data_IF_688675057695
#
_entry.id   IF_688675057695
#
_cell.length_a   1.000
_cell.length_b   1.000
_cell.length_c   1.000
_cell.angle_alpha   90.00
_cell.angle_beta   90.00
_cell.angle_gamma   90.00
#
_symmetry.space_group_name_H-M   'P 1'
#
loop_
_entity.id
_entity.type
_entity.pdbx_description
1 polymer ?
#
# COMPACT_ATOMS: atom_id res chain seq x y z
N UNK A 1 10.13 18.85 28.26
CA UNK A 1 10.52 18.25 26.58
C UNK A 1 10.77 17.04 27.16
N UNK A 2 9.83 16.01 27.39
CA UNK A 2 10.09 14.46 27.91
C UNK A 2 10.32 14.17 26.41
N UNK A 3 11.59 13.64 25.92
CA UNK A 3 12.12 12.91 24.28
C UNK A 3 12.48 11.93 25.11
N UNK A 4 12.77 10.88 24.74
CA UNK A 4 13.10 9.16 25.17
C UNK A 4 13.74 8.50 23.58
N UNK A 5 15.12 8.64 24.08
CA UNK A 5 16.25 8.15 23.09
C UNK A 5 16.08 6.59 23.21
N UNK A 6 15.91 5.60 21.59
CA UNK A 6 16.49 4.31 21.80
C UNK A 6 16.73 3.61 22.74
N UNK A 7 18.20 3.92 23.50
CA UNK A 7 18.97 3.47 24.71
C UNK A 7 18.48 4.15 26.12
N UNK A 8 17.65 4.66 26.04
CA UNK A 8 16.56 4.79 27.45
C UNK A 8 14.87 3.95 27.49
N UNK A 9 14.41 3.81 25.97
CA UNK A 9 13.17 2.81 26.02
C UNK A 9 13.78 1.58 26.46
N UNK A 10 15.20 1.10 26.01
CA UNK A 10 15.80 -0.70 26.34
C UNK A 10 16.02 -0.69 27.28
N UNK A 11 16.46 0.40 28.40
CA UNK A 11 16.73 -0.07 29.29
C UNK A 11 14.98 0.36 30.11
N UNK A 12 14.27 1.32 29.97
CA UNK A 12 12.54 1.25 30.57
C UNK A 12 12.57 -0.39 30.07
N UNK A 13 12.10 -0.59 28.74
CA UNK A 13 11.63 -2.17 28.66
C UNK A 13 12.87 -3.23 29.66
N UNK A 14 14.15 -2.74 30.22
CA UNK A 14 14.34 -3.80 31.59
C UNK A 14 13.25 -3.96 32.69
N UNK A 15 12.77 -3.27 32.91
CA UNK A 15 11.78 -2.94 34.28
C UNK A 15 10.72 -4.24 34.00
N UNK A 16 10.42 -4.86 35.21
CA UNK A 16 9.54 -6.06 35.12
C UNK A 16 8.02 -5.09 35.30
N UNK A 17 8.16 -3.90 35.76
CA UNK A 17 6.78 -3.42 36.05
C UNK A 17 6.30 -2.63 34.63
N UNK A 18 7.58 -1.65 33.66
CA UNK A 18 7.01 -1.44 32.42
C UNK A 18 6.53 -2.97 31.59
N UNK A 19 7.58 -3.89 31.62
CA UNK A 19 7.09 -4.77 30.85
C UNK A 19 5.75 -5.18 31.03
N UNK A 20 5.39 -5.48 32.10
CA UNK A 20 3.82 -5.92 32.53
C UNK A 20 3.14 -5.03 32.38
N UNK A 21 3.08 -3.67 32.48
CA UNK A 21 2.07 -2.47 31.50
C UNK A 21 2.24 -2.95 29.66
N UNK A 22 3.02 -3.18 29.37
CA UNK A 22 3.11 -3.18 28.04
C UNK A 22 2.14 -4.36 27.53
N UNK A 23 2.51 -5.82 28.50
CA UNK A 23 1.24 -6.94 28.43
C UNK A 23 -0.18 -6.73 28.23
N UNK A 24 -0.11 -6.54 29.53
CA UNK A 24 -1.41 -5.31 29.50
C UNK A 24 -2.72 -4.92 28.53
N UNK A 25 -1.44 -4.07 27.84
CA UNK A 25 -1.28 -3.32 26.59
C UNK A 25 -1.42 -4.00 25.47
N UNK A 26 -1.16 -5.86 25.62
CA UNK A 26 -1.53 -6.64 24.33
C UNK A 26 -0.39 -6.85 23.43
N UNK A 27 0.63 -6.06 23.68
CA UNK A 27 1.93 -5.56 23.00
C UNK A 27 2.77 -7.09 23.57
N UNK A 28 2.71 -8.03 22.97
CA UNK A 28 3.48 -8.58 23.15
C UNK A 28 4.87 -8.86 23.05
N UNK A 29 5.56 -9.26 23.87
CA UNK A 29 7.06 -9.43 23.71
C UNK A 29 8.19 -9.30 22.10
N UNK A 30 7.91 -8.27 21.80
CA UNK A 30 8.76 -8.03 20.81
C UNK A 30 10.18 -7.06 21.31
N UNK A 31 10.92 -7.25 20.09
CA UNK A 31 12.64 -6.76 20.44
C UNK A 31 12.48 -5.29 20.83
N UNK A 32 12.77 -4.65 21.53
CA UNK A 32 13.07 -3.18 22.10
C UNK A 32 12.64 -2.19 20.52
N UNK A 33 14.24 -2.79 19.49
CA UNK A 33 14.47 -2.31 18.75
C UNK A 33 13.30 -1.62 17.58
N UNK A 34 12.42 -3.39 17.08
CA UNK A 34 11.47 -3.18 16.64
C UNK A 34 9.78 -2.72 16.93
N UNK A 35 9.99 -2.52 18.14
CA UNK A 35 8.52 -1.79 18.77
C UNK A 35 8.98 -0.40 18.76
N UNK A 36 10.11 0.12 18.88
CA UNK A 36 10.91 1.82 18.93
C UNK A 36 10.75 2.07 17.45
N UNK A 37 10.86 1.39 16.48
CA UNK A 37 10.74 1.47 15.07
C UNK A 37 8.93 1.71 14.95
N UNK A 38 8.38 1.16 15.53
CA UNK A 38 6.89 0.68 15.54
C UNK A 38 6.05 2.07 16.16
N UNK A 39 6.98 2.77 17.04
CA UNK A 39 6.47 4.01 17.85
C UNK A 39 6.53 5.21 17.34
N UNK A 40 8.23 5.09 16.85
CA UNK A 40 8.58 6.43 15.87
C UNK A 40 8.05 6.72 14.79
N UNK A 41 7.21 7.79 15.02
CA UNK A 41 6.30 8.21 13.80
C UNK A 41 7.05 9.10 12.45
N UNK A 42 7.89 9.79 13.00
CA UNK A 42 8.59 10.82 12.14
C UNK A 42 10.13 10.46 11.99
N UNK A 43 10.34 9.21 12.71
CA UNK A 43 12.21 8.52 12.33
C UNK A 43 13.05 9.22 12.58
N UNK A 44 13.08 10.57 13.71
CA UNK A 44 13.94 11.04 14.60
C UNK A 44 14.63 10.32 15.52
N UNK A 45 14.46 9.22 15.60
CA UNK A 45 14.75 8.17 16.34
C UNK A 45 14.97 8.78 17.98
N UNK A 46 14.03 9.34 18.27
CA UNK A 46 13.37 9.96 19.60
C UNK A 46 11.91 9.42 19.97
N UNK A 47 11.62 9.25 20.67
CA UNK A 47 9.86 9.27 21.22
C UNK A 47 9.47 10.64 21.82
N UNK A 48 8.81 11.29 21.32
CA UNK A 48 8.19 12.07 22.01
C UNK A 48 6.73 11.55 22.96
N UNK A 49 6.00 11.91 24.22
CA UNK A 49 5.05 11.40 24.77
C UNK A 49 4.28 11.15 23.56
N UNK A 50 3.39 12.43 22.61
CA UNK A 50 2.66 11.91 21.93
C UNK A 50 2.91 10.89 20.99
N UNK A 51 4.04 10.45 20.37
CA UNK A 51 4.25 9.87 19.66
C UNK A 51 4.23 8.57 20.43
N UNK A 52 4.96 8.05 21.15
CA UNK A 52 4.88 7.45 22.53
C UNK A 52 2.96 6.82 22.67
N UNK A 53 2.12 7.98 22.91
CA UNK A 53 0.36 7.88 23.21
C UNK A 53 0.11 6.59 21.88
N UNK A 54 0.17 7.88 20.80
CA UNK A 54 -0.51 7.57 19.27
C UNK A 54 0.37 6.17 18.64
N UNK A 55 1.49 6.24 18.99
CA UNK A 55 1.95 4.58 18.57
C UNK A 55 1.82 3.48 19.23
N UNK A 56 0.93 3.82 20.68
CA UNK A 56 0.63 2.70 21.69
C UNK A 56 -0.78 2.03 21.21
N UNK A 57 -1.49 3.21 21.13
CA UNK A 57 -3.02 3.36 20.64
C UNK A 57 -3.21 2.86 19.08
N UNK A 58 -2.41 3.33 18.12
CA UNK A 58 -2.05 2.37 16.77
C UNK A 58 -1.55 0.90 16.86
N UNK A 59 -0.62 0.60 17.73
CA UNK A 59 -0.25 -1.01 18.17
C UNK A 59 -1.24 -1.74 18.56
N UNK A 60 -2.31 -1.32 19.40
CA UNK A 60 -3.07 -2.23 20.38
C UNK A 60 -4.98 -1.80 19.22
N UNK A 61 -4.84 -0.89 18.62
CA UNK A 61 -6.27 -0.70 18.03
C UNK A 61 -6.97 -2.14 17.04
N UNK A 62 -8.20 -1.90 17.84
CA UNK A 62 -8.66 -3.18 16.60
C UNK A 62 -8.64 -2.70 15.25
N UNK A 63 -8.67 -1.83 14.79
CA UNK A 63 -8.16 -1.49 13.53
C UNK A 63 -6.89 -2.26 12.82
N UNK A 64 -6.06 -2.39 13.59
CA UNK A 64 -5.06 -3.25 13.23
C UNK A 64 -5.27 -4.75 12.80
N UNK A 65 -6.22 -5.82 12.98
CA UNK A 65 -6.63 -6.73 13.22
C UNK A 65 -7.49 -6.79 11.68
N UNK A 66 -8.45 -5.82 11.79
CA UNK A 66 -9.65 -6.12 10.70
C UNK A 66 -8.65 -5.14 9.17
N UNK A 67 -8.04 -4.16 9.37
CA UNK A 67 -7.46 -3.76 8.35
C UNK A 67 -6.25 -4.23 8.01
N UNK A 68 -5.84 -5.24 8.85
CA UNK A 68 -4.66 -5.80 8.06
C UNK A 68 -5.24 -6.98 7.02
N UNK A 69 -6.67 -7.74 7.91
CA UNK A 69 -7.77 -8.44 6.97
C UNK A 69 -7.82 -7.99 5.54
N UNK A 70 -8.21 -6.45 5.47
CA UNK A 70 -8.87 -6.26 4.24
C UNK A 70 -7.47 -6.01 3.34
N UNK A 71 -6.00 -5.55 3.74
CA UNK A 71 -5.11 -4.93 2.93
C UNK A 71 -4.73 -7.16 2.41
N UNK A 72 -4.47 -7.50 3.70
CA UNK A 72 -4.45 -8.97 3.06
C UNK A 72 -5.81 -9.24 1.75
N UNK A 73 -6.40 -9.14 1.75
CA UNK A 73 -7.63 -9.36 1.28
C UNK A 73 -7.35 -9.02 -0.38
N UNK A 74 -7.16 -7.27 -0.11
CA UNK A 74 -7.05 -7.12 -1.38
C UNK A 74 -5.44 -6.62 -2.15
N UNK A 75 -4.47 -7.57 -1.45
CA UNK A 75 -3.55 -7.65 -1.86
C UNK A 75 -3.68 -9.20 -2.95
N UNK A 76 -4.24 -10.33 -2.57
CA UNK A 76 -4.69 -11.28 -2.66
C UNK A 76 -5.52 -10.93 -3.73
N UNK A 77 -6.43 -10.29 -3.54
CA UNK A 77 -7.55 -10.15 -4.55
C UNK A 77 -6.63 -9.38 -6.15
N UNK A 78 -6.20 -8.21 -5.82
CA UNK A 78 -4.70 -7.88 -6.80
C UNK A 78 -4.10 -8.55 -7.15
N UNK A 79 -3.50 -9.89 -6.88
CA UNK A 79 -2.86 -11.20 -7.26
C UNK A 79 -3.52 -12.10 -8.27
N UNK A 80 -4.76 -12.08 -8.24
CA UNK A 80 -5.88 -13.03 -8.85
C UNK A 80 -6.22 -11.78 -10.28
N UNK A 81 -6.90 -10.94 -9.69
CA UNK A 81 -6.72 -9.76 -10.94
C UNK A 81 -5.16 -9.59 -12.22
N UNK A 82 -4.66 -9.58 -11.76
CA UNK A 82 -3.16 -9.46 -12.39
C UNK A 82 -2.86 -10.69 -13.01
N UNK A 83 -3.37 -11.59 -11.98
CA UNK A 83 -3.30 -12.59 -12.83
C UNK A 83 -4.07 -13.25 -14.14
N UNK A 84 -4.97 -12.88 -14.01
CA UNK A 84 -6.16 -12.92 -15.13
C UNK A 84 -5.65 -11.85 -16.07
N UNK A 85 -4.85 -10.77 -16.04
CA UNK A 85 -4.59 -9.65 -17.00
C UNK A 85 -3.22 -10.63 -18.00
N UNK A 86 -2.39 -11.28 -17.36
CA UNK A 86 -1.14 -11.60 -17.77
C UNK A 86 -1.57 -13.24 -18.37
N UNK A 87 -2.84 -13.62 -18.24
CA UNK A 87 -3.83 -14.50 -18.85
C UNK A 87 -3.70 -14.05 -20.15
N UNK A 88 -4.41 -12.71 -20.41
CA UNK A 88 -5.00 -12.26 -20.94
C UNK A 88 -4.35 -11.85 -22.25
N UNK A 89 -3.08 -11.76 -21.61
CA UNK A 89 -2.04 -10.94 -22.47
C UNK A 89 -1.21 -11.97 -23.19
N UNK A 90 -1.42 -13.45 -22.82
CA UNK A 90 -0.71 -14.88 -23.38
C UNK A 90 -1.27 -15.26 -23.83
N UNK A 91 -3.03 -15.08 -24.21
CA UNK A 91 -3.45 -15.56 -25.28
C UNK A 91 -3.82 -14.51 -26.68
N UNK A 92 -3.70 -13.02 -25.99
CA UNK A 92 -3.60 -12.03 -27.31
C UNK A 92 -2.36 -12.48 -27.96
N UNK A 93 -0.76 -12.67 -27.32
CA UNK A 93 0.59 -12.94 -27.86
C UNK A 93 0.76 -14.07 -28.27
N UNK A 94 -0.39 -15.27 -27.98
CA UNK A 94 -0.54 -16.56 -28.69
C UNK A 94 -1.21 -16.26 -30.58
N UNK A 95 -2.26 -15.15 -30.51
CA UNK A 95 -2.93 -15.07 -31.22
C UNK A 95 -1.99 -14.52 -32.51
N UNK A 96 -1.41 -13.43 -32.08
CA UNK A 96 -0.16 -12.71 -32.60
C UNK A 96 0.57 -13.71 -33.69
N UNK A 97 1.78 -14.37 -32.68
CA UNK A 97 2.40 -15.23 -33.00
C UNK A 97 1.55 -16.37 -34.06
N UNK A 98 0.52 -16.90 -34.05
CA UNK A 98 -0.34 -18.14 -34.75
C UNK A 98 -0.44 -16.99 -36.17
N UNK A 99 -1.06 -16.17 -35.83
CA UNK A 99 -1.16 -15.13 -37.60
C UNK A 99 0.03 -14.63 -38.42
N UNK A 100 0.80 -14.25 -37.46
CA UNK A 100 2.63 -14.29 -37.75
C UNK A 100 2.89 -15.56 -38.56
N UNK A 101 2.48 -16.64 -38.21
CA UNK A 101 3.15 -17.96 -38.34
C UNK A 101 2.24 -18.48 -39.95
N UNK A 102 1.06 -17.90 -40.13
CA UNK A 102 0.08 -17.87 -41.23
C UNK A 102 0.73 -17.22 -42.22
N UNK A 103 0.94 -15.77 -41.98
CA UNK A 103 1.29 -15.08 -42.90
C UNK A 103 2.94 -15.33 -43.76
N UNK A 104 3.66 -15.57 -42.39
CA UNK A 104 5.30 -16.35 -43.17
C UNK A 104 4.97 -17.42 -44.38
N UNK A 105 3.71 -18.23 -44.02
CA UNK A 105 3.37 -19.48 -44.71
C UNK A 105 2.73 -19.33 -46.69
N UNK A 106 1.69 -17.96 -46.50
CA UNK A 106 2.09 -16.85 -48.03
C UNK A 106 2.45 -16.18 -48.30
N UNK A 107 3.33 -15.49 -47.70
CA UNK A 107 4.53 -14.93 -48.23
C UNK A 107 5.44 -16.02 -49.31
N UNK A 108 5.36 -16.17 -50.47
CA UNK A 108 6.09 -16.52 -51.53
C UNK A 108 6.56 -15.30 -52.12
N UNK A 109 8.13 -14.53 -51.80
CA UNK A 109 8.22 -13.49 -52.22
C UNK A 109 8.35 -13.74 -53.75
N UNK A 110 7.50 -12.62 -54.55
CA UNK A 110 7.19 -12.56 -56.79
C UNK A 110 9.15 -13.32 -56.45
N UNK A 111 9.13 -14.24 -57.55
CA UNK A 111 10.41 -14.51 -58.29
C UNK A 111 10.98 -13.31 -58.92
N UNK A 112 12.28 -13.26 -58.66
CA UNK A 112 13.01 -12.19 -59.14
C UNK A 112 12.79 -12.13 -60.82
N UNK A 113 12.19 -11.21 -61.61
CA UNK A 113 11.77 -10.82 -62.79
C UNK A 113 13.56 -10.60 -63.09
N UNK A 114 13.53 -12.05 -64.41
CA UNK A 114 14.80 -12.16 -64.72
C UNK A 114 15.37 -10.59 -65.81
N UNK A 115 15.87 -9.26 -65.51
CA UNK A 115 15.68 -8.58 -66.05
C UNK A 115 17.12 -8.87 -67.01
N UNK A 116 15.96 -8.47 -68.57
CA UNK A 116 17.01 -9.18 -69.73
C UNK A 116 17.76 -8.01 -70.00
N UNK A 117 19.68 -8.12 -70.23
CA UNK A 117 20.42 -7.36 -70.50
C UNK A 117 19.89 -6.43 -71.72
N UNK A 118 18.65 -6.12 -72.32
CA UNK A 118 18.94 -5.49 -73.38
C UNK A 118 17.42 -4.82 -73.06
N UNK A 119 17.16 -3.64 -72.90
CA UNK A 119 16.47 -2.28 -72.60
C UNK A 119 16.95 -0.80 -71.89
N UNK A 120 16.85 -0.22 -73.12
CA UNK A 120 17.62 0.93 -72.40
C UNK A 120 17.02 2.04 -71.21
N UNK A 121 17.76 2.73 -70.48
CA UNK A 121 16.73 2.80 -69.21
C UNK A 121 16.82 4.05 -69.80
N UNK A 122 15.46 4.66 -70.27
CA UNK A 122 14.90 5.93 -70.36
C UNK A 122 14.11 6.16 -68.82
N UNK A 123 14.88 7.12 -68.16
CA UNK A 123 14.19 7.62 -66.37
C UNK A 123 13.90 8.82 -66.72
N UNK A 124 12.37 8.45 -66.42
CA UNK A 124 11.39 9.50 -66.55
C UNK A 124 10.99 9.27 -64.99
N UNK A 125 11.19 10.78 -64.26
CA UNK A 125 10.88 10.58 -63.13
C UNK A 125 9.33 11.12 -62.89
N UNK A 126 8.45 10.28 -62.29
CA UNK A 126 7.58 10.84 -61.87
C UNK A 126 7.00 10.42 -60.65
N UNK A 127 7.11 11.15 -59.75
CA UNK A 127 6.28 11.02 -58.06
C UNK A 127 5.00 10.96 -58.78
N UNK A 128 4.06 10.02 -57.89
CA UNK A 128 3.00 10.06 -57.97
C UNK A 128 2.53 10.51 -56.17
N UNK A 129 1.74 11.42 -56.19
CA UNK A 129 1.16 11.80 -54.63
C UNK A 129 0.86 10.95 -53.87
N UNK A 130 2.08 11.12 -52.40
CA UNK A 130 1.43 10.66 -51.40
C UNK A 130 0.31 11.36 -50.40
N UNK A 131 -1.01 10.68 -51.00
CA UNK A 131 -1.87 10.95 -50.25
C UNK A 131 -2.15 10.38 -48.89
N UNK A 132 -1.83 11.03 -48.01
CA UNK A 132 -1.79 10.85 -46.56
C UNK A 132 -3.04 10.87 -45.96
N UNK A 133 -3.36 9.34 -45.69
CA UNK A 133 -4.70 8.30 -44.66
C UNK A 133 -4.56 9.57 -43.89
N UNK A 134 -5.52 10.30 -42.91
CA UNK A 134 -5.72 10.80 -41.95
C UNK A 134 -6.48 9.64 -41.18
N UNK A 135 -5.73 8.82 -40.12
CA UNK A 135 -6.09 7.95 -38.78
C UNK A 135 -6.99 8.84 -38.12
N UNK A 136 -8.15 8.47 -37.87
CA UNK A 136 -9.13 9.19 -36.78
C UNK A 136 -8.47 8.85 -35.40
N UNK A 137 -8.52 9.21 -34.43
CA UNK A 137 -8.09 8.83 -33.08
C UNK A 137 -9.16 8.35 -32.04
N UNK A 138 -9.54 6.61 -31.59
CA UNK A 138 -10.16 6.00 -30.95
C UNK A 138 -10.50 7.01 -29.72
N UNK A 139 -11.73 7.11 -29.69
CA UNK A 139 -12.24 7.65 -28.39
C UNK A 139 -12.14 6.49 -27.37
N UNK A 140 -11.53 6.94 -26.33
CA UNK A 140 -11.77 5.87 -25.18
C UNK A 140 -13.09 6.30 -24.38
N UNK A 141 -13.27 5.09 -23.49
CA UNK A 141 -15.26 4.70 -22.76
C UNK A 141 -14.35 5.53 -21.52
N UNK A 142 -14.68 6.65 -21.55
CA UNK A 142 -15.10 7.15 -20.09
C UNK A 142 -16.01 6.58 -18.94
N UNK A 143 -15.69 5.57 -18.44
CA UNK A 143 -16.54 5.21 -17.37
C UNK A 143 -16.58 6.03 -16.06
N UNK A 144 -17.70 6.77 -15.83
CA UNK A 144 -17.70 7.20 -14.63
C UNK A 144 -18.88 6.35 -14.16
N UNK A 145 -18.94 5.34 -12.94
CA UNK A 145 -19.67 4.54 -12.14
C UNK A 145 -19.02 5.24 -11.16
N UNK A 146 -20.17 5.95 -10.51
CA UNK A 146 -20.58 6.77 -9.19
C UNK A 146 -21.12 5.34 -8.19
N UNK A 147 -20.30 4.79 -7.57
CA UNK A 147 -20.88 3.63 -6.71
C UNK A 147 -22.15 4.08 -5.57
N UNK A 148 -22.86 4.40 -5.84
CA UNK A 148 -24.24 4.77 -4.90
C UNK A 148 -24.01 3.25 -4.14
N UNK A 149 -23.37 3.75 -2.86
CA UNK A 149 -23.54 2.58 -1.62
C UNK A 149 -25.44 2.74 -1.01
N UNK A 150 -25.48 1.71 -1.16
CA UNK A 150 -27.41 1.63 -0.64
C UNK A 150 -27.07 2.17 1.01
N UNK A 151 -28.56 2.96 1.35
CA UNK A 151 -28.36 3.36 2.70
C UNK A 151 -28.35 2.44 3.52
N UNK A 152 -28.34 1.20 3.03
CA UNK A 152 -28.61 -0.17 4.31
C UNK A 152 -27.22 -0.25 4.64
N UNK A 153 -26.19 0.14 3.99
CA UNK A 153 -24.58 -0.28 4.20
C UNK A 153 -23.95 0.75 4.98
N UNK A 154 -24.65 2.17 4.24
CA UNK A 154 -23.91 3.61 5.11
C UNK A 154 -24.38 3.01 7.01
N UNK A 155 -25.73 2.44 6.64
CA UNK A 155 -26.37 2.49 8.32
C UNK A 155 -25.34 1.39 9.60
N UNK A 156 -25.10 0.24 8.90
CA UNK A 156 -24.01 -0.56 9.21
C UNK A 156 -22.83 -0.20 9.37
N UNK A 157 -22.35 1.06 8.36
CA UNK A 157 -20.90 1.48 8.54
C UNK A 157 -21.20 2.60 9.95
N UNK A 158 -22.32 3.35 9.88
CA UNK A 158 -22.29 4.01 10.91
C UNK A 158 -22.37 3.30 12.30
N UNK A 159 -23.18 2.50 12.56
CA UNK A 159 -23.14 1.91 14.05
C UNK A 159 -21.40 1.32 14.20
N UNK A 160 -20.71 0.35 13.69
CA UNK A 160 -19.76 0.18 13.38
C UNK A 160 -18.83 0.96 13.71
N UNK A 161 -18.66 2.28 13.57
CA UNK A 161 -18.27 3.57 13.75
C UNK A 161 -18.12 3.82 15.04
N UNK A 162 -19.75 3.87 15.52
CA UNK A 162 -19.70 4.08 16.86
C UNK A 162 -19.36 3.57 18.07
N UNK A 163 -19.22 1.90 17.68
CA UNK A 163 -18.55 0.60 18.80
C UNK A 163 -17.08 1.29 19.16
N UNK A 164 -16.30 1.93 17.74
CA UNK A 164 -15.18 1.80 17.83
C UNK A 164 -14.81 3.25 18.62
N UNK A 165 -15.75 3.71 18.17
CA UNK A 165 -15.28 5.47 19.22
C UNK A 165 -15.30 4.99 20.79
N UNK A 166 -16.87 4.02 21.17
CA UNK A 166 -16.81 3.85 22.26
C UNK A 166 -15.79 3.11 23.20
N UNK A 167 -14.83 2.20 21.98
CA UNK A 167 -13.37 1.63 22.69
C UNK A 167 -12.38 2.57 22.92
N UNK A 168 -12.35 3.92 21.78
CA UNK A 168 -10.96 4.38 21.82
C UNK A 168 -11.22 5.51 22.67
N UNK A 169 -12.71 5.79 23.44
CA UNK A 169 -12.75 6.41 24.77
C UNK A 169 -12.91 6.04 25.89
N UNK A 170 -12.65 4.51 26.10
CA UNK A 170 -12.70 3.63 27.19
C UNK A 170 -11.25 3.40 27.44
N UNK A 171 -9.94 3.71 26.56
CA UNK A 171 -8.64 3.71 26.07
C UNK A 171 -7.69 4.53 26.54
N UNK A 172 -8.92 5.74 25.51
CA UNK A 172 -8.17 7.05 26.46
C UNK A 172 -8.55 7.26 27.91
N UNK A 173 -9.11 7.10 28.54
CA UNK A 173 -9.47 7.52 30.28
C UNK A 173 -8.28 6.49 30.69
N UNK A 174 -8.38 4.77 29.90
CA UNK A 174 -7.09 4.28 31.06
C UNK A 174 -5.84 5.05 30.95
N UNK A 175 -5.14 5.60 29.56
CA UNK A 175 -4.04 6.06 29.29
C UNK A 175 -3.47 7.53 30.40
N UNK A 176 -5.06 8.09 30.31
CA UNK A 176 -4.94 9.18 31.30
C UNK A 176 -4.54 8.92 32.86
N UNK A 177 -5.57 7.93 32.95
CA UNK A 177 -5.12 6.93 34.52
C UNK A 177 -3.49 6.55 34.50
N UNK A 178 -3.03 6.03 33.74
CA UNK A 178 -1.56 5.49 33.92
C UNK A 178 -0.99 7.18 34.03
N UNK A 179 -1.16 8.07 32.95
CA UNK A 179 -0.32 9.16 32.63
C UNK A 179 -0.50 10.18 34.54
N UNK A 180 -1.44 9.95 35.30
CA UNK A 180 -1.73 10.51 36.30
C UNK A 180 -0.58 9.55 37.70
N UNK A 181 -0.63 8.21 37.32
CA UNK A 181 0.32 7.55 38.49
C UNK A 181 1.68 7.93 38.20
N UNK A 182 2.34 7.97 36.78
CA UNK A 182 2.88 8.30 36.75
C UNK A 182 3.89 9.38 36.67
N UNK A 183 2.62 10.57 36.93
CA UNK A 183 3.38 11.93 37.36
C UNK A 183 3.15 11.63 39.14
N UNK A 184 2.62 10.78 39.57
CA UNK A 184 2.58 10.68 41.56
C UNK A 184 3.68 10.56 41.59
N UNK A 185 4.10 8.99 41.11
CA UNK A 185 4.96 8.28 41.12
C UNK A 185 6.37 9.43 41.32
N UNK A 186 6.63 10.29 39.72
CA UNK A 186 7.56 11.61 39.79
C UNK A 186 7.38 12.39 41.04
N UNK A 187 6.45 12.88 41.53
CA UNK A 187 6.18 13.65 42.58
C UNK A 187 6.90 13.27 43.57
N UNK A 188 6.37 11.83 44.06
CA UNK A 188 6.78 11.28 45.40
C UNK A 188 8.32 11.01 45.39
N UNK A 189 9.16 10.60 44.47
CA UNK A 189 10.33 10.65 43.63
C UNK A 189 10.94 11.95 44.30
N UNK A 190 10.75 13.01 43.62
CA UNK A 190 11.31 14.41 43.44
C UNK A 190 11.06 14.83 45.46
N UNK A 191 10.32 14.58 46.27
CA UNK A 191 9.90 14.91 47.53
C UNK A 191 10.98 14.02 48.40
N UNK A 192 11.76 12.98 48.03
CA UNK A 192 12.47 12.41 49.11
C UNK A 192 13.98 12.97 48.34
N UNK A 193 14.38 14.08 49.10
CA UNK A 193 16.14 14.48 48.55
C UNK A 193 17.20 13.32 49.59
N UNK A 194 16.88 12.47 50.19
CA UNK A 194 17.62 12.02 51.23
C UNK A 194 18.08 10.27 51.11
N UNK A 195 17.65 9.45 49.99
CA UNK A 195 18.16 8.47 49.78
C UNK A 195 19.32 8.03 48.40
#
# INVERSE_FOLDING_TARGET
>A
NALLALDEFRRALKSPAVVQQFMELGIAKYDADDLFACLDLNGDCNLSVAEFVEGCVRVHGPAQSKHLLQVQYDILRNWDDARGDLEELGRYVHWVIRHLSYLKKWWRPPAPKRISPQGKIEARVALPGAQRAEMKPATLPTQGGTASLSETEAAVAIEELREIREEQRALRDTVEGLISQVKGIREELLADPAA
#
